data_IF_248154416811
#
_entry.id   IF_248154416811
#
_cell.length_a   1.000
_cell.length_b   1.000
_cell.length_c   1.000
_cell.angle_alpha   90.00
_cell.angle_beta   90.00
_cell.angle_gamma   90.00
#
_symmetry.space_group_name_H-M   'P 1'
#
loop_
_entity.id
_entity.type
_entity.pdbx_description
1 polymer ?
#
# COMPACT_ATOMS: atom_id res chain seq x y z
N UNK A 1 -3.32 -11.36 12.69
CA UNK A 1 -2.74 -10.64 11.60
C UNK A 1 -2.34 -11.88 10.59
N UNK A 2 -3.06 -12.31 9.49
CA UNK A 2 -2.77 -12.96 8.58
C UNK A 2 -2.18 -12.53 7.50
N UNK A 3 -0.97 -12.59 7.43
CA UNK A 3 0.40 -12.19 5.91
C UNK A 3 0.56 -13.07 4.81
N UNK A 4 -0.26 -13.44 4.13
CA UNK A 4 -0.07 -14.15 2.82
C UNK A 4 0.63 -13.52 1.83
N UNK A 5 2.27 -14.43 1.55
CA UNK A 5 2.71 -13.27 0.90
C UNK A 5 1.79 -13.31 -0.72
N UNK A 6 1.01 -13.66 -0.63
CA UNK A 6 0.70 -13.65 -2.31
C UNK A 6 -0.55 -12.71 -2.52
N UNK A 7 -1.54 -12.43 -1.18
CA UNK A 7 -2.18 -10.73 -1.49
C UNK A 7 -2.20 -10.63 0.52
N UNK A 8 -2.01 -8.89 0.23
CA UNK A 8 -1.77 -8.61 1.84
C UNK A 8 -2.93 -7.94 1.76
N UNK A 9 -3.73 -9.21 2.38
CA UNK A 9 -5.34 -8.43 3.20
C UNK A 9 -5.41 -8.10 4.53
N UNK A 10 -5.49 -7.08 4.98
CA UNK A 10 -5.92 -6.53 6.55
C UNK A 10 -6.93 -6.59 7.17
N UNK A 11 -7.54 -7.55 7.56
CA UNK A 11 -8.54 -7.57 8.04
C UNK A 11 -8.60 -7.13 9.18
N UNK A 12 -9.21 -6.03 9.52
CA UNK A 12 -9.32 -5.08 10.59
C UNK A 12 -10.91 -4.90 10.48
N UNK A 13 -11.33 -6.19 11.32
CA UNK A 13 -13.14 -6.27 11.57
C UNK A 13 -14.07 -6.43 10.36
N UNK A 14 -13.41 -6.81 9.37
CA UNK A 14 -14.49 -7.57 7.89
C UNK A 14 -14.46 -6.85 7.21
N UNK A 15 -13.57 -5.83 7.21
CA UNK A 15 -13.47 -4.97 5.76
C UNK A 15 -12.02 -5.42 5.20
N UNK A 16 -12.36 -6.49 3.59
CA UNK A 16 -11.33 -6.93 3.07
C UNK A 16 -10.84 -5.23 2.46
N UNK A 17 -9.82 -4.91 3.00
CA UNK A 17 -8.93 -3.87 2.34
C UNK A 17 -7.65 -4.23 1.80
N UNK A 18 -8.32 -4.10 0.30
CA UNK A 18 -7.24 -4.64 -0.92
C UNK A 18 -6.06 -3.57 -0.85
N UNK A 19 -4.80 -4.35 -0.11
CA UNK A 19 -3.52 -3.38 -0.10
C UNK A 19 -2.71 -3.51 -1.22
N UNK A 20 -1.46 -3.00 -2.02
CA UNK A 20 -0.71 -2.93 -2.80
C UNK A 20 0.68 -2.45 -2.11
N UNK A 21 2.06 -3.44 -2.39
CA UNK A 21 3.07 -2.65 -2.10
C UNK A 21 3.91 -1.91 -2.69
N UNK A 22 4.97 -1.08 -2.58
CA UNK A 22 5.26 0.29 -3.67
C UNK A 22 5.86 -0.61 -4.61
N UNK A 23 6.32 -2.44 -4.54
CA UNK A 23 7.01 -2.32 -5.98
C UNK A 23 5.46 -2.21 -6.93
N UNK A 24 4.46 -2.89 -6.58
CA UNK A 24 2.93 -3.39 -7.24
C UNK A 24 2.67 -1.55 -7.81
N UNK A 25 2.58 -0.86 -6.84
CA UNK A 25 2.00 0.46 -7.13
C UNK A 25 3.37 1.18 -8.14
N UNK A 26 4.21 1.02 -7.89
CA UNK A 26 5.21 1.41 -8.94
C UNK A 26 5.28 0.91 -10.75
N UNK A 27 4.65 -0.13 -10.91
CA UNK A 27 4.34 -1.08 -12.24
C UNK A 27 2.90 -0.53 -12.80
N UNK A 28 2.04 -0.26 -11.67
CA UNK A 28 0.32 0.25 -11.34
C UNK A 28 0.86 1.80 -12.14
N UNK A 29 1.25 2.79 -11.67
CA UNK A 29 1.41 4.21 -11.76
C UNK A 29 3.00 4.93 -13.14
N UNK A 30 3.92 3.67 -13.05
CA UNK A 30 4.75 3.73 -13.66
C UNK A 30 5.77 5.23 -13.14
N UNK A 31 5.55 5.07 -12.10
CA UNK A 31 6.60 5.66 -10.92
C UNK A 31 7.55 5.14 -10.23
N UNK A 32 8.92 5.72 -9.49
CA UNK A 32 9.62 4.85 -8.79
C UNK A 32 8.67 4.80 -7.77
N UNK A 33 9.85 3.88 -6.92
CA UNK A 33 9.31 3.91 -5.56
C UNK A 33 9.60 4.71 -4.34
N UNK A 34 10.61 5.90 -4.99
CA UNK A 34 10.96 6.50 -3.86
C UNK A 34 10.06 7.50 -4.43
N UNK A 35 9.71 8.13 -5.50
CA UNK A 35 8.32 9.10 -5.72
C UNK A 35 7.19 8.65 -4.78
N UNK A 36 6.62 6.66 -4.63
CA UNK A 36 5.60 6.69 -3.85
C UNK A 36 5.82 7.30 -2.92
N UNK A 37 7.13 6.75 -2.07
CA UNK A 37 7.47 7.36 -0.59
C UNK A 37 6.82 8.61 -0.34
N UNK A 38 7.92 9.55 -1.26
CA UNK A 38 7.44 10.83 -1.73
C UNK A 38 5.39 11.47 -1.39
N UNK A 39 4.66 10.20 -2.04
CA UNK A 39 3.21 10.63 -2.29
C UNK A 39 2.46 10.50 -0.68
N UNK A 40 3.47 8.58 -0.11
CA UNK A 40 2.46 8.25 1.07
C UNK A 40 2.84 9.32 2.25
N UNK A 41 4.64 10.13 2.23
CA UNK A 41 4.42 10.77 3.07
C UNK A 41 4.13 11.99 3.43
N UNK A 42 4.11 12.64 1.77
CA UNK A 42 3.31 13.94 1.89
C UNK A 42 1.43 13.78 1.66
N UNK A 43 1.27 12.68 2.25
CA UNK A 43 -0.29 12.65 2.47
C UNK A 43 -1.21 12.92 0.70
N UNK A 44 -0.64 12.24 0.13
CA UNK A 44 -1.47 12.79 -1.19
C UNK A 44 -2.29 11.88 -1.53
N UNK A 45 -1.53 10.31 -1.40
CA UNK A 45 -2.78 9.55 -1.26
C UNK A 45 -3.68 9.27 0.31
N UNK A 46 -4.68 8.80 0.30
CA UNK A 46 -6.01 8.46 1.15
C UNK A 46 -5.58 7.02 1.23
N UNK A 47 -5.50 7.07 2.77
CA UNK A 47 -5.62 5.88 3.52
C UNK A 47 -4.05 4.95 3.15
N UNK A 48 -2.81 5.53 3.06
CA UNK A 48 -1.67 4.64 3.06
C UNK A 48 -1.17 3.99 4.89
N UNK A 49 -1.05 2.77 4.77
CA UNK A 49 -0.79 2.55 6.38
C UNK A 49 0.89 2.25 6.02
N UNK A 50 1.40 2.67 7.37
CA UNK A 50 2.82 2.61 7.18
C UNK A 50 2.97 1.28 8.21
N UNK A 51 3.48 0.02 7.68
CA UNK A 51 3.65 -1.33 8.23
C UNK A 51 5.40 -1.29 8.53
N UNK A 52 5.82 -1.22 9.28
CA UNK A 52 7.68 -1.07 9.37
C UNK A 52 8.11 -0.11 8.33
N UNK A 53 8.33 -0.51 7.51
CA UNK A 53 9.84 -0.25 6.68
C UNK A 53 8.84 0.28 5.31
N UNK A 54 7.25 -0.70 5.38
CA UNK A 54 6.73 -0.96 3.61
C UNK A 54 5.66 0.40 4.01
N UNK A 55 5.55 1.05 2.93
CA UNK A 55 3.78 1.16 2.83
C UNK A 55 2.86 0.28 2.33
N UNK A 56 1.74 -0.02 2.45
CA UNK A 56 0.80 -0.52 2.09
C UNK A 56 -0.61 0.73 1.34
N UNK A 57 -0.30 0.57 0.32
CA UNK A 57 -1.02 1.81 -0.50
C UNK A 57 -2.54 0.82 -0.91
N UNK A 58 -3.33 1.79 -0.59
CA UNK A 58 -4.90 1.25 -1.07
C UNK A 58 -5.02 1.04 -2.55
N UNK A 59 -5.44 -0.34 -3.16
CA UNK A 59 -5.52 -0.56 -4.58
C UNK A 59 -6.50 0.19 -5.30
N UNK A 60 -7.59 0.86 -4.17
CA UNK A 60 -8.21 1.95 -4.42
C UNK A 60 -7.38 3.25 -4.72
N UNK A 61 -6.32 3.21 -4.87
CA UNK A 61 -6.02 4.94 -5.22
C UNK A 61 -5.55 4.41 -6.31
#
# INVERSE_FOLDING_TARGET
>A
MYYSKERIIIIFGGIDMDYMILKEASAKWGVTPRWINYFCSGGRIPGPVKMGMVWLIPKSA
#
